data_IF_501470209694
#
_entry.id   IF_501470209694
#
_cell.length_a   1.000
_cell.length_b   1.000
_cell.length_c   1.000
_cell.angle_alpha   90.00
_cell.angle_beta   90.00
_cell.angle_gamma   90.00
#
_symmetry.space_group_name_H-M   'P 1'
#
loop_
_entity.id
_entity.type
_entity.pdbx_description
1 polymer ?
#
# COMPACT_ATOMS: atom_id res chain seq x y z
N UNK A 1 22.36 -26.32 -3.03
CA UNK A 1 21.42 -25.63 -2.03
C UNK A 1 20.52 -24.88 -3.34
N UNK A 2 19.44 -24.95 -3.30
CA UNK A 2 18.50 -24.19 -4.33
C UNK A 2 18.53 -22.72 -3.56
N UNK A 3 18.70 -21.96 -4.49
CA UNK A 3 18.85 -20.24 -4.01
C UNK A 3 16.82 -20.19 -4.06
N UNK A 4 16.27 -19.36 -3.23
CA UNK A 4 15.20 -19.19 -2.81
C UNK A 4 15.05 -17.91 -3.23
N UNK A 5 14.62 -17.72 -4.89
CA UNK A 5 13.89 -16.92 -5.79
C UNK A 5 12.73 -16.57 -4.81
N UNK A 6 12.72 -15.41 -3.83
CA UNK A 6 11.55 -15.51 -3.82
C UNK A 6 11.33 -14.49 -5.02
N UNK A 7 10.40 -15.15 -5.93
CA UNK A 7 9.39 -13.66 -6.56
C UNK A 7 8.78 -13.09 -7.01
N UNK A 8 8.96 -11.81 -6.76
CA UNK A 8 7.70 -10.64 -6.10
C UNK A 8 6.73 -10.65 -6.33
N UNK A 9 6.37 -11.56 -6.64
CA UNK A 9 4.60 -11.47 -7.54
C UNK A 9 3.84 -12.32 -6.84
N UNK A 10 3.79 -12.64 -5.85
CA UNK A 10 2.76 -13.80 -5.25
C UNK A 10 2.38 -13.33 -3.54
N UNK A 11 2.50 -12.34 -3.07
CA UNK A 11 2.25 -12.28 -2.26
C UNK A 11 0.33 -12.26 -2.17
N UNK A 12 0.09 -12.83 -1.26
CA UNK A 12 -1.86 -12.90 -1.09
C UNK A 12 -2.47 -12.03 -0.46
N UNK A 13 -3.24 -10.88 -1.46
CA UNK A 13 -4.30 -9.97 -0.34
C UNK A 13 -4.33 -10.37 0.87
N UNK A 14 -4.54 -11.22 1.45
CA UNK A 14 -4.41 -11.80 3.02
C UNK A 14 -3.74 -11.21 3.72
N UNK A 15 -2.49 -10.47 3.04
CA UNK A 15 -1.23 -10.30 3.86
C UNK A 15 -1.17 -8.86 4.51
N UNK A 16 -2.30 -8.18 4.03
CA UNK A 16 -2.41 -6.72 3.78
C UNK A 16 -3.31 -6.96 5.45
N UNK A 17 -3.99 -7.76 6.05
CA UNK A 17 -4.27 -7.69 6.89
C UNK A 17 -3.54 -8.13 8.03
N UNK A 18 -2.18 -8.94 7.95
CA UNK A 18 -1.43 -9.28 8.46
C UNK A 18 -0.26 -8.29 9.29
N UNK A 19 0.00 -7.53 7.49
CA UNK A 19 0.31 -6.28 8.14
C UNK A 19 -0.21 -4.77 8.87
N UNK A 20 -1.45 -5.02 8.93
CA UNK A 20 -2.41 -4.27 9.43
C UNK A 20 -2.44 -4.14 10.90
N UNK A 21 -2.32 -5.45 11.04
CA UNK A 21 -2.82 -5.87 12.67
C UNK A 21 -1.68 -5.19 13.77
N UNK A 22 -0.28 -5.15 13.20
CA UNK A 22 0.70 -4.18 13.90
C UNK A 22 0.70 -2.94 14.37
N UNK A 23 -1.03 -2.47 13.85
CA UNK A 23 -1.18 -0.91 14.25
C UNK A 23 -2.10 -0.78 15.25
N UNK A 24 -1.75 0.11 16.58
CA UNK A 24 -2.59 0.49 17.86
C UNK A 24 -4.16 0.42 16.96
N UNK A 25 -5.33 0.12 17.98
CA UNK A 25 -7.03 0.33 17.54
C UNK A 25 -7.01 2.09 17.53
N UNK A 26 -8.02 1.75 16.98
CA UNK A 26 -8.53 3.46 15.75
C UNK A 26 -8.73 4.31 16.82
N UNK A 27 -8.13 5.66 17.23
CA UNK A 27 -8.34 6.40 18.27
C UNK A 27 -6.89 6.78 19.21
N UNK A 28 -5.29 5.76 19.09
CA UNK A 28 -4.47 6.44 19.93
C UNK A 28 -3.80 7.05 18.19
N UNK A 29 -2.83 8.09 18.97
CA UNK A 29 -1.70 8.43 17.89
C UNK A 29 -0.65 7.73 17.83
N UNK A 30 -0.36 7.46 16.64
CA UNK A 30 0.66 6.12 16.21
C UNK A 30 1.73 7.38 16.66
N UNK A 31 2.69 7.01 17.55
CA UNK A 31 4.00 7.78 18.07
C UNK A 31 5.00 6.51 17.77
N UNK A 32 5.69 6.13 16.84
CA UNK A 32 6.78 5.14 17.07
C UNK A 32 7.28 5.34 15.42
N UNK A 33 8.14 4.78 15.28
CA UNK A 33 9.40 4.45 14.17
C UNK A 33 8.43 4.61 12.48
N UNK A 34 9.30 5.69 11.88
CA UNK A 34 8.28 6.39 10.88
C UNK A 34 7.40 5.81 9.37
N UNK A 35 8.46 4.14 9.26
CA UNK A 35 8.21 3.61 8.19
C UNK A 35 7.16 2.43 8.32
N UNK A 36 7.75 1.75 9.49
CA UNK A 36 7.06 0.25 9.96
C UNK A 36 5.91 1.05 9.71
N UNK A 37 5.16 1.53 10.80
CA UNK A 37 3.65 2.00 11.21
C UNK A 37 3.17 2.77 10.09
N UNK A 38 3.45 3.44 8.88
CA UNK A 38 2.98 4.19 7.69
C UNK A 38 2.62 3.03 6.88
N UNK A 39 3.29 1.84 6.77
CA UNK A 39 3.28 0.56 6.07
C UNK A 39 2.16 -0.32 6.42
N UNK A 40 2.19 -0.28 7.87
CA UNK A 40 0.60 -1.26 8.33
C UNK A 40 -0.17 -0.09 8.06
N UNK A 41 -0.13 1.66 8.13
CA UNK A 41 -1.36 2.19 7.66
C UNK A 41 -2.46 1.69 6.84
N UNK A 42 -1.08 1.71 5.95
CA UNK A 42 -1.31 1.69 4.08
C UNK A 42 -1.84 0.61 3.87
N UNK A 43 -1.12 -0.64 4.65
CA UNK A 43 -1.98 -1.98 4.56
C UNK A 43 -3.44 -2.54 5.45
N UNK A 44 -3.47 -1.57 5.99
CA UNK A 44 -5.30 -1.71 7.13
C UNK A 44 -5.96 -1.20 5.80
N UNK A 45 -5.66 0.17 4.88
CA UNK A 45 -6.45 0.99 4.29
C UNK A 45 -6.84 0.25 2.74
N UNK A 46 -5.34 -0.43 2.42
CA UNK A 46 -5.61 -1.49 1.24
C UNK A 46 -6.45 -2.45 1.50
N UNK A 47 -6.51 -3.40 2.99
CA UNK A 47 -7.46 -4.62 3.26
C UNK A 47 -8.54 -3.86 2.89
N UNK A 48 -9.02 -2.63 3.83
CA UNK A 48 -10.22 -1.99 3.89
C UNK A 48 -11.01 -1.77 2.34
N UNK A 49 -9.82 -1.19 1.64
CA UNK A 49 -10.45 -1.49 0.10
C UNK A 49 -10.78 -2.89 -0.46
N UNK A 50 -9.74 -3.60 -0.38
CA UNK A 50 -9.93 -5.19 -1.12
C UNK A 50 -11.14 -5.60 -0.14
N UNK A 51 -11.75 -5.79 1.02
CA UNK A 51 -13.04 -6.25 1.35
C UNK A 51 -13.87 -5.14 0.43
N UNK A 52 -14.14 -4.24 0.75
CA UNK A 52 -15.08 -3.39 0.21
C UNK A 52 -15.46 -3.65 -1.13
N UNK A 53 -14.24 -3.92 -2.17
CA UNK A 53 -14.51 -4.66 -3.58
C UNK A 53 -14.32 -5.79 -3.98
N UNK A 54 -14.60 -6.36 -2.70
CA UNK A 54 -14.87 -8.03 -3.08
C UNK A 54 -13.47 -8.73 -3.30
N UNK A 55 -12.04 -7.82 -3.67
CA UNK A 55 -10.93 -8.71 -3.86
C UNK A 55 -9.59 -8.65 -2.71
N UNK A 56 -10.63 -9.33 -1.77
CA UNK A 56 -9.81 -10.19 -0.37
C UNK A 56 -10.23 -11.65 -0.61
N UNK A 57 -10.76 -12.04 -1.80
CA UNK A 57 -10.86 -13.85 -1.55
C UNK A 57 -9.53 -14.28 -1.63
N UNK A 58 -9.89 -15.28 -1.56
CA UNK A 58 -8.67 -16.47 -1.72
C UNK A 58 -7.86 -16.79 -2.89
N UNK A 59 -6.63 -16.50 -2.85
CA UNK A 59 -5.42 -16.50 -4.48
C UNK A 59 -6.06 -15.42 -5.52
N UNK A 60 -6.29 -13.89 -4.49
CA UNK A 60 -6.01 -12.89 -5.28
C UNK A 60 -4.87 -12.58 -4.80
N UNK A 61 -3.97 -11.70 -5.85
CA UNK A 61 -2.86 -11.58 -6.00
C UNK A 61 -3.02 -9.59 -5.25
N UNK A 62 -1.67 -9.57 -4.55
CA UNK A 62 -1.85 -7.70 -3.84
C UNK A 62 -1.72 -7.34 -5.46
N UNK A 63 -0.83 -7.17 -6.14
CA UNK A 63 -0.72 -6.75 -7.78
C UNK A 63 -2.20 -6.56 -7.41
N UNK A 64 -3.08 -7.06 -7.81
CA UNK A 64 -4.72 -7.08 -8.24
C UNK A 64 -5.46 -6.01 -7.41
N UNK A 65 -4.93 -5.81 -6.35
CA UNK A 65 -5.60 -5.09 -5.11
C UNK A 65 -5.06 -3.72 -5.55
N UNK A 66 -3.50 -3.19 -5.49
CA UNK A 66 -2.79 -2.04 -6.00
C UNK A 66 -3.70 -1.51 -7.32
N UNK A 67 -3.31 -2.64 -8.34
CA UNK A 67 -3.86 -1.93 -9.62
C UNK A 67 -4.84 -1.21 -9.44
N UNK A 68 -6.28 -2.16 -8.94
CA UNK A 68 -7.45 -1.51 -9.24
C UNK A 68 -7.84 -0.61 -8.30
N UNK A 69 -6.69 -0.20 -7.09
CA UNK A 69 -6.92 1.06 -6.48
C UNK A 69 -6.12 1.91 -6.88
N UNK A 70 -5.11 1.92 -7.81
CA UNK A 70 -4.59 2.86 -8.51
C UNK A 70 -5.28 3.61 -9.63
N UNK A 71 -5.96 2.24 -10.14
CA UNK A 71 -7.23 2.91 -11.20
C UNK A 71 -8.31 3.88 -10.56
N UNK A 72 -8.72 3.18 -9.51
CA UNK A 72 -9.82 4.28 -8.85
C UNK A 72 -9.11 5.63 -8.30
N UNK A 73 -7.55 5.34 -7.84
CA UNK A 73 -7.26 7.15 -7.72
C UNK A 73 -7.22 7.67 -8.56
N UNK A 74 -6.72 6.92 -10.18
CA UNK A 74 -7.04 8.06 -11.28
C UNK A 74 -8.47 8.25 -11.33
N UNK A 75 -9.43 7.79 -11.56
CA UNK A 75 -10.49 7.84 -11.83
C UNK A 75 -11.23 9.31 -10.77
N UNK A 76 -10.64 8.91 -9.65
CA UNK A 76 -10.96 10.06 -8.53
C UNK A 76 -10.50 11.51 -9.29
N UNK A 77 -8.87 11.30 -9.30
CA UNK A 77 -8.45 12.44 -10.21
C UNK A 77 -8.70 13.51 -11.45
N UNK A 78 -9.33 12.47 -12.35
CA UNK A 78 -10.11 12.66 -12.82
C UNK A 78 -11.21 13.40 -12.99
N UNK A 79 -12.01 13.33 -11.96
CA UNK A 79 -13.08 14.06 -11.58
C UNK A 79 -13.15 14.59 -10.78
N UNK A 80 -11.74 15.06 -9.84
CA UNK A 80 -11.74 16.48 -9.14
C UNK A 80 -10.90 17.17 -9.56
N UNK A 81 -9.99 17.22 -11.18
CA UNK A 81 -9.04 18.12 -11.58
C UNK A 81 -7.84 17.90 -10.88
N UNK A 82 -7.22 16.87 -10.30
CA UNK A 82 -5.98 16.56 -10.08
C UNK A 82 -5.07 16.20 -11.07
N UNK A 83 -3.94 16.47 -10.85
CA UNK A 83 -3.61 15.46 -11.65
C UNK A 83 -2.29 14.54 -11.00
N UNK A 84 -3.19 13.19 -11.37
CA UNK A 84 -2.47 11.91 -10.98
C UNK A 84 -0.72 11.93 -10.85
N UNK A 85 -0.10 12.22 -12.13
CA UNK A 85 1.08 11.78 -12.70
C UNK A 85 1.60 12.30 -11.80
N UNK A 86 1.55 14.00 -11.71
CA UNK A 86 2.73 14.94 -11.08
C UNK A 86 2.92 14.60 -9.32
N UNK A 87 1.62 14.08 -8.88
CA UNK A 87 1.55 13.58 -7.47
C UNK A 87 2.81 12.39 -7.00
N UNK A 88 2.45 11.46 -8.20
CA UNK A 88 2.74 10.37 -8.41
C UNK A 88 4.70 10.56 -8.51
N UNK A 89 4.77 11.54 -9.07
CA UNK A 89 6.82 12.11 -9.79
C UNK A 89 6.88 12.44 -8.13
N UNK A 90 6.23 13.33 -7.39
CA UNK A 90 6.39 13.58 -6.17
C UNK A 90 6.77 12.42 -5.07
N UNK A 91 5.39 12.03 -4.71
CA UNK A 91 5.79 10.49 -4.63
C UNK A 91 6.83 9.60 -4.36
N UNK A 92 7.11 9.35 -5.60
CA UNK A 92 8.43 8.86 -5.71
C UNK A 92 9.92 9.70 -5.67
N UNK A 93 9.75 10.05 -5.28
CA UNK A 93 10.90 11.59 -5.38
C UNK A 93 10.70 11.41 -3.17
N UNK A 94 9.70 11.78 -2.95
CA UNK A 94 9.92 11.52 -0.99
C UNK A 94 10.58 9.76 -1.08
N UNK A 95 10.03 8.79 -1.83
CA UNK A 95 10.41 7.45 -1.44
C UNK A 95 11.59 7.24 -1.51
N UNK A 96 12.24 7.71 -2.82
CA UNK A 96 13.76 7.66 -3.52
C UNK A 96 14.72 9.02 -2.06
N UNK A 97 14.25 9.93 -1.56
CA UNK A 97 14.81 10.91 -0.63
C UNK A 97 14.89 10.08 0.40
N UNK A 98 13.70 9.35 1.25
CA UNK A 98 13.47 8.50 2.30
C UNK A 98 14.29 7.09 2.11
N UNK A 99 14.54 6.61 1.23
CA UNK A 99 15.55 5.70 1.19
C UNK A 99 17.47 5.59 1.15
N UNK A 100 17.48 6.88 -0.03
CA UNK A 100 19.16 7.22 0.20
C UNK A 100 19.63 8.17 1.20
N UNK A 101 18.56 8.65 2.34
CA UNK A 101 19.47 9.31 3.52
C UNK A 101 19.72 10.51 3.83
N UNK A 102 19.51 10.99 2.55
CA UNK A 102 20.36 12.57 2.10
C UNK A 102 19.49 13.42 3.07
N UNK A 103 19.58 13.81 4.14
CA UNK A 103 19.15 15.39 5.23
C UNK A 103 20.24 16.37 4.92
#
# INVERSE_FOLDING_TARGET
>A
MPNNHITAGSLPSSELKILASVLPPVGLQVVSDENGDRTALVAEALWLFATRTGLDRDGEALETVLTDFLADMLHLCSQTGTEFSSIMGTAEMHFDMEDTGIY
#
